data_IF_991078436426
#
_entry.id   IF_991078436426
#
_cell.length_a   1.000
_cell.length_b   1.000
_cell.length_c   1.000
_cell.angle_alpha   90.00
_cell.angle_beta   90.00
_cell.angle_gamma   90.00
#
_symmetry.space_group_name_H-M   'P 1'
#
loop_
_entity.id
_entity.type
_entity.pdbx_description
1 polymer ?
#
# COMPACT_ATOMS: atom_id res chain seq x y z
N UNK A 1 11.78 -23.61 19.00
CA UNK A 1 11.43 -22.21 19.55
C UNK A 1 12.33 -20.92 19.25
N UNK A 2 11.82 -20.52 17.97
CA UNK A 2 10.65 -19.91 18.08
C UNK A 2 10.52 -20.57 16.26
N UNK A 3 9.97 -21.23 15.71
CA UNK A 3 9.84 -21.38 14.17
C UNK A 3 8.82 -21.05 13.98
N UNK A 4 8.12 -20.48 12.87
CA UNK A 4 6.28 -19.97 12.51
C UNK A 4 5.98 -18.47 13.12
N UNK A 5 6.74 -17.47 12.59
CA UNK A 5 5.67 -16.36 12.27
C UNK A 5 5.28 -16.57 11.30
N UNK A 6 3.68 -17.03 11.56
CA UNK A 6 2.47 -17.44 10.15
C UNK A 6 3.06 -16.64 8.99
N UNK A 7 3.79 -16.92 8.28
CA UNK A 7 4.05 -16.08 7.15
C UNK A 7 2.76 -15.32 6.41
N UNK A 8 1.45 -16.19 6.84
CA UNK A 8 0.47 -16.10 6.87
C UNK A 8 -0.20 -14.02 7.06
N UNK A 9 0.09 -13.83 8.01
CA UNK A 9 -0.19 -12.56 8.58
C UNK A 9 0.83 -11.24 7.51
N UNK A 10 1.83 -11.65 7.55
CA UNK A 10 2.80 -10.44 6.34
C UNK A 10 1.57 -10.73 4.63
N UNK A 11 1.62 -11.91 4.54
CA UNK A 11 0.48 -12.25 3.32
C UNK A 11 -0.99 -11.45 3.41
N UNK A 12 -1.40 -11.29 4.75
CA UNK A 12 -2.18 -11.01 5.22
C UNK A 12 -2.30 -9.26 4.89
N UNK A 13 -1.45 -8.93 5.52
CA UNK A 13 -1.11 -7.60 5.91
C UNK A 13 -0.76 -6.54 3.90
N UNK A 14 -0.19 -7.68 3.04
CA UNK A 14 0.25 -7.01 1.72
C UNK A 14 -0.91 -7.28 0.76
N UNK A 15 -1.95 -8.73 1.04
CA UNK A 15 -3.67 -8.86 0.65
C UNK A 15 -4.36 -6.94 0.89
N UNK A 16 -4.46 -6.86 2.14
CA UNK A 16 -4.86 -5.42 2.84
C UNK A 16 -4.66 -4.43 2.11
N UNK A 17 -3.30 -3.71 2.18
CA UNK A 17 -2.57 -2.53 2.09
C UNK A 17 -2.67 -2.61 0.22
N UNK A 18 -2.50 -3.95 -0.61
CA UNK A 18 -2.71 -3.60 -1.56
C UNK A 18 -4.46 -3.47 -1.95
N UNK A 19 -5.18 -3.61 -1.52
CA UNK A 19 -6.62 -3.88 -1.68
C UNK A 19 -7.51 -2.41 -1.45
N UNK A 20 -6.66 -1.75 -0.19
CA UNK A 20 -7.00 -0.38 0.36
C UNK A 20 -6.15 0.37 -0.75
N UNK A 21 -5.14 0.34 -1.24
CA UNK A 21 -4.05 0.78 -2.32
C UNK A 21 -5.40 1.24 -3.54
N UNK A 22 -5.07 -0.04 -3.88
CA UNK A 22 -6.34 -0.37 -5.48
C UNK A 22 -7.56 0.72 -4.80
N UNK A 23 -7.81 0.09 -4.22
CA UNK A 23 -9.27 1.27 -3.55
C UNK A 23 -9.17 2.96 -3.91
N UNK A 24 -8.12 3.40 -3.48
CA UNK A 24 -7.39 4.49 -3.35
C UNK A 24 -6.81 5.24 -4.35
N UNK A 25 -6.45 4.07 -5.17
CA UNK A 25 -6.10 4.59 -6.99
C UNK A 25 -7.13 4.99 -7.60
N UNK A 26 -8.14 3.97 -7.58
CA UNK A 26 -9.69 4.51 -8.37
C UNK A 26 -10.42 5.27 -7.73
N UNK A 27 -10.14 5.90 -6.31
CA UNK A 27 -10.51 7.19 -6.26
C UNK A 27 -9.81 8.31 -6.46
N UNK A 28 -8.08 7.92 -6.68
CA UNK A 28 -7.89 9.28 -6.97
C UNK A 28 -7.83 9.78 -8.64
N UNK A 29 -7.97 8.54 -9.60
CA UNK A 29 -8.30 8.69 -10.65
C UNK A 29 -9.85 9.47 -11.01
N UNK A 30 -10.87 9.32 -9.99
CA UNK A 30 -12.43 10.12 -10.31
C UNK A 30 -11.84 10.91 -9.69
N UNK A 31 -10.89 11.67 -8.97
CA UNK A 31 -11.08 12.99 -8.39
C UNK A 31 -9.96 13.43 -9.24
N UNK A 32 -9.57 13.36 -9.96
CA UNK A 32 -8.68 13.99 -11.43
C UNK A 32 -6.86 14.32 -10.67
N UNK A 33 -6.82 13.71 -9.77
CA UNK A 33 -5.32 13.79 -9.04
C UNK A 33 -4.89 12.88 -9.78
N UNK A 34 -4.02 13.06 -10.46
CA UNK A 34 -3.10 12.66 -11.61
C UNK A 34 -1.69 11.96 -10.67
N UNK A 35 -1.02 12.83 -9.64
CA UNK A 35 -0.11 13.14 -8.99
C UNK A 35 -0.26 11.98 -7.77
N UNK A 36 -1.08 11.78 -7.52
CA UNK A 36 -1.74 10.35 -6.64
C UNK A 36 -2.00 9.27 -6.70
N UNK A 37 -2.37 9.60 -8.04
CA UNK A 37 -2.99 8.06 -8.88
C UNK A 37 -1.47 7.43 -9.17
N UNK A 38 -0.75 8.06 -10.02
CA UNK A 38 0.80 7.51 -10.10
C UNK A 38 1.25 7.21 -8.52
N UNK A 39 1.49 7.51 -7.48
CA UNK A 39 1.75 7.09 -6.10
C UNK A 39 1.26 5.20 -6.18
N UNK A 40 -0.48 5.92 -5.97
CA UNK A 40 -0.90 4.39 -5.37
C UNK A 40 -0.82 3.27 -6.13
N UNK A 41 -0.75 3.36 -8.01
CA UNK A 41 -0.24 3.07 -9.19
C UNK A 41 0.99 1.61 -8.34
N UNK A 42 1.79 2.72 -8.41
CA UNK A 42 3.51 2.42 -7.74
C UNK A 42 3.56 1.61 -6.18
N UNK A 43 2.82 2.10 -5.47
CA UNK A 43 2.59 1.44 -4.41
C UNK A 43 1.70 -0.31 -4.37
N UNK A 44 0.57 -0.10 -5.35
CA UNK A 44 0.31 -1.17 -5.42
C UNK A 44 0.76 -2.41 -6.54
N UNK A 45 1.96 -1.81 -7.24
CA UNK A 45 3.35 -2.43 -7.93
C UNK A 45 3.79 -3.24 -6.81
N UNK A 46 4.43 -2.69 -6.23
CA UNK A 46 4.85 -3.05 -4.59
C UNK A 46 4.69 -4.08 -4.09
N UNK A 47 3.43 -3.99 -3.82
CA UNK A 47 2.56 -4.87 -2.63
C UNK A 47 1.95 -5.45 -3.34
N UNK A 48 2.22 -5.87 -4.61
CA UNK A 48 1.50 -6.67 -5.86
C UNK A 48 1.64 -8.58 -5.15
N UNK A 49 0.51 -8.66 -4.72
CA UNK A 49 0.82 -10.47 -4.09
C UNK A 49 1.04 -11.43 -5.23
N UNK A 50 1.14 -11.32 -6.99
CA UNK A 50 1.85 -11.71 -8.03
C UNK A 50 3.54 -11.95 -8.17
N UNK A 51 3.92 -10.93 -7.62
CA UNK A 51 5.57 -10.77 -7.59
C UNK A 51 6.47 -10.44 -6.53
N UNK A 52 5.99 -11.66 -5.68
CA UNK A 52 6.59 -10.77 -3.92
C UNK A 52 8.36 -10.74 -4.32
N UNK A 53 8.97 -9.27 -3.87
CA UNK A 53 10.01 -9.20 -4.21
C UNK A 53 10.48 -9.54 -2.50
N UNK A 54 11.88 -10.51 -3.26
CA UNK A 54 12.57 -11.43 -2.10
C UNK A 54 13.78 -9.83 -1.29
N UNK A 55 13.14 -9.09 -0.85
CA UNK A 55 14.16 -7.89 0.08
C UNK A 55 14.02 -8.88 1.48
N UNK A 56 15.20 -8.10 1.64
CA UNK A 56 15.46 -7.98 2.81
C UNK A 56 14.34 -7.67 4.53
N UNK A 57 14.37 -8.64 5.14
CA UNK A 57 13.24 -7.78 6.49
C UNK A 57 13.20 -6.11 6.82
N UNK A 58 14.85 -5.85 6.79
CA UNK A 58 15.19 -4.30 7.04
C UNK A 58 14.16 -3.44 5.99
N UNK A 59 14.56 -3.63 4.74
CA UNK A 59 14.19 -2.66 3.33
C UNK A 59 12.92 -3.25 3.42
N UNK A 60 12.22 -4.61 3.79
CA UNK A 60 10.72 -4.37 3.95
C UNK A 60 10.19 -3.35 5.23
N UNK A 61 10.39 -3.20 6.26
CA UNK A 61 10.38 -2.75 7.40
C UNK A 61 10.17 -0.81 6.82
N UNK A 62 11.05 -0.23 6.10
CA UNK A 62 11.29 1.16 5.86
C UNK A 62 10.25 1.14 4.39
N UNK A 63 9.85 -0.03 3.69
CA UNK A 63 8.90 0.18 2.69
C UNK A 63 7.93 0.34 3.58
N UNK A 64 7.17 -0.83 3.85
CA UNK A 64 6.22 -0.03 4.75
C UNK A 64 5.57 0.72 5.84
N UNK A 65 6.93 1.84 6.03
CA UNK A 65 6.93 2.56 7.01
C UNK A 65 6.47 3.37 6.58
N UNK A 66 7.02 4.05 4.99
CA UNK A 66 7.22 4.76 3.97
C UNK A 66 5.57 4.81 3.32
N UNK A 67 4.96 3.55 3.15
CA UNK A 67 3.53 3.34 2.63
C UNK A 67 2.37 3.75 3.44
N UNK A 68 2.82 3.07 5.03
CA UNK A 68 2.02 4.28 5.67
C UNK A 68 2.26 5.68 6.08
N UNK A 69 3.06 6.42 5.72
CA UNK A 69 3.04 7.81 6.01
C UNK A 69 2.58 8.21 4.65
N UNK A 70 2.88 7.75 3.51
CA UNK A 70 2.07 8.15 2.42
C UNK A 70 0.66 7.72 2.45
N UNK A 71 0.12 6.45 3.01
CA UNK A 71 -1.68 6.59 3.62
C UNK A 71 -2.31 7.72 4.06
N UNK A 72 -1.31 7.56 5.24
CA UNK A 72 -1.31 8.90 6.32
C UNK A 72 -1.71 10.10 5.38
N UNK A 73 -0.95 10.43 4.70
CA UNK A 73 -0.92 11.77 4.06
C UNK A 73 -2.26 11.78 3.06
N UNK A 74 -2.39 10.70 2.42
CA UNK A 74 -3.53 10.36 1.44
C UNK A 74 -4.93 10.96 2.34
N UNK A 75 -5.11 10.41 3.60
CA UNK A 75 -6.04 10.46 4.53
C UNK A 75 -6.29 12.35 4.22
N UNK A 76 -5.74 12.89 4.89
CA UNK A 76 -5.47 14.62 4.52
C UNK A 76 -6.18 15.26 3.50
N UNK A 77 -5.06 14.85 2.33
CA UNK A 77 -5.30 15.35 0.88
C UNK A 77 -6.89 14.57 0.00
N UNK A 78 -7.55 13.61 0.35
CA UNK A 78 -8.54 12.74 0.32
C UNK A 78 -9.56 12.98 1.28
N UNK A 79 -9.30 14.11 2.41
CA UNK A 79 -10.41 14.27 2.98
C UNK A 79 -11.43 14.42 2.39
N UNK A 80 -12.39 13.02 1.77
CA UNK A 80 -13.75 12.85 1.27
C UNK A 80 -14.03 13.87 0.45
N UNK A 81 -13.98 13.54 -1.14
CA UNK A 81 -15.11 14.13 -2.17
C UNK A 81 -16.21 13.78 -1.39
N UNK A 82 -16.11 14.71 -0.84
CA UNK A 82 -18.00 15.08 -0.15
C UNK A 82 -18.35 16.17 -0.56
N UNK A 83 -18.15 16.28 -2.03
CA UNK A 83 -19.09 16.92 -2.85
C UNK A 83 -20.38 16.43 -3.24
#
# INVERSE_FOLDING_TARGET
MIEGWPYGFFTLLRLVVFGTTVFLSWLAYKSEKRAWFWIFVFIVLVFNPLIPLHFGRDLWMVVDLIVAVILIISIFTFKLTKD
#
